data_IF_736039841797
#
_entry.id   IF_736039841797
#
_cell.length_a   1.000
_cell.length_b   1.000
_cell.length_c   1.000
_cell.angle_alpha   90.00
_cell.angle_beta   90.00
_cell.angle_gamma   90.00
#
_symmetry.space_group_name_H-M   'P 1'
#
loop_
_entity.id
_entity.type
_entity.pdbx_description
1 polymer ?
#
# COMPACT_ATOMS: atom_id res chain seq x y z
N UNK A 1 -5.43 -2.48 -3.44
CA UNK A 1 -5.10 -1.40 -3.47
C UNK A 1 -5.83 0.15 -3.34
N UNK A 2 -7.14 0.32 -3.93
CA UNK A 2 -8.00 1.21 -3.57
C UNK A 2 -9.01 0.87 -2.62
N UNK A 3 -9.09 -0.13 -2.11
CA UNK A 3 -10.11 -0.59 -0.86
C UNK A 3 -9.39 -0.03 0.82
N UNK A 4 -7.98 -0.25 0.69
CA UNK A 4 -7.27 0.32 1.82
C UNK A 4 -7.66 1.70 2.04
N UNK A 5 -7.79 2.27 0.72
CA UNK A 5 -7.32 4.24 1.18
C UNK A 5 -9.60 4.22 1.02
N UNK A 6 -10.07 3.31 0.09
CA UNK A 6 -11.65 3.76 0.53
C UNK A 6 -11.74 3.12 2.01
N UNK A 7 -11.66 2.35 2.45
CA UNK A 7 -12.17 2.14 3.99
C UNK A 7 -11.25 2.46 4.92
N UNK A 8 -10.59 3.67 4.72
CA UNK A 8 -9.94 4.92 5.46
C UNK A 8 -8.37 3.93 6.53
N UNK A 9 -8.12 2.68 5.88
CA UNK A 9 -7.52 1.91 6.98
C UNK A 9 -5.46 2.05 6.89
N UNK A 10 -5.59 3.11 5.50
CA UNK A 10 -4.57 3.56 5.59
C UNK A 10 -4.33 4.95 6.57
N UNK A 11 -5.15 5.89 6.44
CA UNK A 11 -5.57 6.97 7.30
C UNK A 11 -5.41 6.21 8.91
N UNK A 12 -6.50 5.24 9.33
CA UNK A 12 -6.08 4.79 10.73
C UNK A 12 -5.11 4.18 10.81
N UNK A 13 -3.91 3.51 10.15
CA UNK A 13 -2.73 2.69 10.60
C UNK A 13 -1.89 4.14 11.01
N UNK A 14 -1.75 5.31 10.47
CA UNK A 14 -1.44 6.27 10.05
C UNK A 14 -1.00 7.34 11.17
N UNK A 15 -2.55 7.55 12.03
CA UNK A 15 -3.36 7.80 13.06
C UNK A 15 -2.75 6.98 14.28
N UNK A 16 -2.62 5.77 14.28
CA UNK A 16 -1.90 4.64 15.14
C UNK A 16 -0.38 4.91 14.96
N UNK A 17 0.08 4.75 14.12
CA UNK A 17 1.60 5.44 13.82
C UNK A 17 2.29 6.96 14.52
N UNK A 18 1.33 7.96 14.31
CA UNK A 18 2.07 9.08 14.59
C UNK A 18 1.32 9.56 16.25
N UNK A 19 0.57 8.51 16.61
CA UNK A 19 0.47 8.10 17.94
C UNK A 19 1.70 7.56 19.13
N UNK A 20 2.14 6.43 18.02
CA UNK A 20 3.35 5.77 18.70
C UNK A 20 4.52 6.32 18.19
N UNK A 21 4.46 7.31 17.16
CA UNK A 21 6.04 7.96 16.90
C UNK A 21 5.59 9.40 17.06
N UNK A 22 6.66 10.22 18.29
CA UNK A 22 6.37 11.66 18.24
C UNK A 22 6.95 12.26 17.18
N UNK A 23 7.80 11.44 15.98
CA UNK A 23 8.50 12.71 15.35
C UNK A 23 9.10 11.53 14.16
N UNK A 24 8.65 11.86 12.90
CA UNK A 24 9.49 11.49 11.61
C UNK A 24 10.72 12.11 11.34
N UNK A 25 10.96 11.18 10.50
CA UNK A 25 12.26 12.02 9.40
C UNK A 25 12.11 12.94 8.62
N UNK A 26 12.19 14.08 8.50
CA UNK A 26 11.76 15.06 7.25
C UNK A 26 11.62 14.22 6.18
N UNK A 27 9.93 15.29 5.16
CA UNK A 27 9.19 14.13 4.66
C UNK A 27 10.29 13.70 3.15
N UNK A 28 11.29 14.35 2.57
CA UNK A 28 11.96 14.07 1.68
C UNK A 28 12.89 13.03 2.21
N UNK A 29 13.04 12.50 3.45
CA UNK A 29 13.96 11.37 3.78
C UNK A 29 13.14 10.50 4.34
N UNK A 30 11.80 10.61 4.52
CA UNK A 30 10.65 9.91 5.10
C UNK A 30 10.28 8.24 4.24
N UNK A 31 10.25 7.43 4.94
CA UNK A 31 10.05 6.12 4.16
C UNK A 31 9.87 4.70 4.90
N UNK A 32 9.00 4.43 5.10
CA UNK A 32 8.70 3.13 5.81
C UNK A 32 10.13 2.05 5.53
N UNK A 33 10.75 1.07 6.59
CA UNK A 33 11.60 0.04 6.41
C UNK A 33 10.40 -0.71 5.94
N UNK A 34 11.22 -2.09 5.74
CA UNK A 34 10.28 -3.28 5.52
C UNK A 34 9.97 -3.96 6.42
N UNK A 35 10.48 -3.81 7.76
CA UNK A 35 9.86 -3.89 9.17
C UNK A 35 8.43 -3.58 9.57
N UNK A 36 8.59 -1.84 9.51
CA UNK A 36 6.99 -1.29 9.76
C UNK A 36 5.99 -1.62 8.62
N UNK A 37 6.39 -1.75 7.74
CA UNK A 37 5.81 -2.29 6.33
C UNK A 37 4.79 -3.29 6.50
N UNK A 38 5.61 -4.58 7.53
CA UNK A 38 5.34 -5.70 7.85
C UNK A 38 4.53 -5.64 8.80
N UNK A 39 4.37 -4.64 10.04
CA UNK A 39 3.75 -4.66 11.19
C UNK A 39 2.44 -3.61 11.03
N UNK A 40 2.41 -3.09 9.51
CA UNK A 40 1.19 -2.57 8.98
C UNK A 40 0.63 -3.78 8.40
N UNK A 41 1.17 -4.76 7.99
CA UNK A 41 0.65 -5.92 6.87
C UNK A 41 -0.53 -6.73 8.28
N UNK A 42 0.34 -6.84 9.48
CA UNK A 42 0.00 -7.62 10.47
C UNK A 42 -1.22 -6.81 11.09
N UNK A 43 -1.17 -5.64 11.31
CA UNK A 43 -2.23 -4.81 11.72
C UNK A 43 -3.39 -5.04 11.10
N UNK A 44 -3.41 -5.32 9.52
CA UNK A 44 -4.65 -5.81 9.00
C UNK A 44 -5.31 -6.52 8.91
N UNK A 45 -4.49 -7.68 9.41
CA UNK A 45 -4.75 -9.16 9.59
C UNK A 45 -6.03 -9.23 10.67
N UNK A 46 -6.09 -8.31 11.49
CA UNK A 46 -7.59 -8.12 12.78
C UNK A 46 -8.75 -6.98 12.27
N UNK A 47 -8.23 -6.63 11.06
CA UNK A 47 -9.39 -5.57 10.57
C UNK A 47 -10.29 -6.06 9.32
N UNK A 48 -11.72 -6.24 9.73
CA UNK A 48 -12.74 -6.08 8.52
C UNK A 48 -12.49 -4.98 7.67
N UNK A 49 -11.96 -5.09 6.81
CA UNK A 49 -12.03 -4.02 5.57
C UNK A 49 -12.39 -4.69 4.61
N UNK A 50 -13.22 -3.76 3.75
CA UNK A 50 -13.62 -4.09 2.31
C UNK A 50 -12.74 -4.56 1.00
N UNK A 51 -11.88 -4.83 1.12
CA UNK A 51 -10.74 -5.55 -0.10
C UNK A 51 -11.68 -6.82 0.08
N UNK A 52 -12.88 -7.46 0.07
CA UNK A 52 -13.31 -8.03 -0.18
C UNK A 52 -13.69 -8.46 -2.49
N UNK A 53 -13.08 -9.03 -3.11
CA UNK A 53 -12.33 -9.17 -4.03
C UNK A 53 -14.05 -9.79 -4.46
N UNK A 54 -14.04 -9.26 -5.81
CA UNK A 54 -15.34 -9.77 -6.38
C UNK A 54 -15.78 -11.35 -6.49
N UNK A 55 -14.25 -12.32 -6.45
CA UNK A 55 -14.71 -13.48 -6.25
C UNK A 55 -14.65 -13.83 -4.85
N UNK A 56 -14.59 -13.36 -3.82
CA UNK A 56 -14.79 -13.37 -2.60
C UNK A 56 -16.09 -12.75 -1.75
N UNK A 57 -16.81 -12.15 -2.78
CA UNK A 57 -17.78 -11.72 -2.55
C UNK A 57 -19.19 -12.85 -3.13
N UNK A 58 -18.72 -13.46 -4.15
CA UNK A 58 -19.55 -14.34 -4.67
C UNK A 58 -19.19 -15.62 -4.17
N UNK A 59 -18.51 -16.31 -3.94
CA UNK A 59 -17.53 -17.04 -2.50
C UNK A 59 -18.83 -16.93 -1.40
N UNK A 60 -18.75 -16.24 -0.41
CA UNK A 60 -19.59 -15.85 0.55
C UNK A 60 -21.16 -16.17 -0.35
N UNK A 61 -21.42 -15.30 -1.43
CA UNK A 61 -22.78 -15.96 -1.46
C UNK A 61 -22.92 -17.34 -1.90
N UNK A 62 -22.24 -18.03 -2.34
CA UNK A 62 -22.10 -19.45 -2.30
C UNK A 62 -21.92 -20.44 -1.25
N UNK A 63 -21.32 -20.45 -0.53
CA UNK A 63 -21.50 -20.52 1.08
C UNK A 63 -23.19 -20.26 1.75
N UNK A 64 -23.53 -19.29 1.79
CA UNK A 64 -24.58 -18.67 2.27
C UNK A 64 -25.74 -19.84 1.51
N UNK A 65 -25.63 -19.83 0.10
CA UNK A 65 -26.98 -20.79 -0.75
C UNK A 65 -26.54 -22.16 -0.72
N UNK A 66 -25.38 -22.55 -0.02
CA UNK A 66 -24.85 -23.93 0.08
C UNK A 66 -26.00 -24.33 1.89
N UNK A 67 -25.78 -23.44 2.87
CA UNK A 67 -26.27 -23.66 3.54
C UNK A 67 -27.79 -23.45 3.51
N UNK A 68 -28.21 -22.86 3.34
CA UNK A 68 -30.11 -22.77 2.89
C UNK A 68 -30.38 -24.04 2.03
N UNK A 69 -29.75 -24.32 1.05
CA UNK A 69 -29.71 -25.50 0.65
C UNK A 69 -29.85 -26.63 0.85
N UNK A 70 -28.50 -27.20 2.18
CA UNK A 70 -28.97 -27.80 2.73
C UNK A 70 -27.35 -28.95 2.25
N UNK A 71 -26.75 -28.31 0.95
CA UNK A 71 -25.22 -28.91 1.09
C UNK A 71 -24.36 -28.71 1.34
N UNK A 72 -23.91 -27.80 2.52
CA UNK A 72 -23.15 -27.28 3.04
C UNK A 72 -22.23 -28.34 3.92
N UNK A 73 -22.68 -29.44 4.40
CA UNK A 73 -22.30 -30.51 5.18
C UNK A 73 -21.61 -31.16 3.77
N UNK A 74 -21.77 -31.31 2.83
CA UNK A 74 -20.93 -32.21 1.60
C UNK A 74 -20.34 -31.34 1.34
N UNK A 75 -20.12 -30.40 1.04
CA UNK A 75 -19.03 -29.55 0.35
C UNK A 75 -18.07 -28.68 1.35
N UNK A 76 -18.39 -28.44 3.13
CA UNK A 76 -17.53 -27.89 3.40
C UNK A 76 -15.96 -27.68 3.21
N UNK A 77 -15.39 -28.78 3.35
CA UNK A 77 -14.14 -29.16 3.33
C UNK A 77 -13.38 -28.50 2.28
N UNK A 78 -14.79 -28.47 0.66
CA UNK A 78 -13.49 -28.08 -0.38
C UNK A 78 -14.18 -26.40 -0.10
N UNK A 79 -14.97 -25.85 0.62
CA UNK A 79 -15.32 -24.32 0.77
C UNK A 79 -14.21 -23.71 1.77
N UNK A 80 -13.64 -24.35 2.98
CA UNK A 80 -12.75 -24.27 3.76
C UNK A 80 -11.44 -24.22 2.70
N UNK A 81 -10.89 -24.91 2.24
CA UNK A 81 -10.05 -24.80 1.28
C UNK A 81 -9.98 -24.13 0.60
N UNK A 82 -10.28 -23.54 0.08
CA UNK A 82 -10.91 -22.96 -1.02
C UNK A 82 -10.76 -21.02 -0.59
N UNK A 83 -11.62 -21.07 0.25
CA UNK A 83 -11.16 -19.64 1.51
C UNK A 83 -9.87 -19.32 1.63
N UNK A 84 -9.28 -20.70 2.24
CA UNK A 84 -7.61 -20.47 2.58
C UNK A 84 -6.85 -20.08 1.19
N UNK A 85 -6.99 -20.36 0.39
CA UNK A 85 -6.50 -20.14 -0.91
C UNK A 85 -6.63 -18.96 -1.20
N UNK A 86 -7.94 -18.67 -1.57
CA UNK A 86 -8.31 -16.66 -1.46
C UNK A 86 -8.03 -15.86 -0.46
N UNK A 87 -7.95 -16.43 0.98
CA UNK A 87 -7.00 -15.55 2.14
C UNK A 87 -5.54 -15.26 1.52
N UNK A 88 -5.03 -16.81 1.41
CA UNK A 88 -3.48 -16.47 1.22
C UNK A 88 -3.44 -15.67 -0.44
N UNK A 89 -4.39 -15.45 -1.32
CA UNK A 89 -4.08 -14.80 -2.45
C UNK A 89 -4.22 -13.13 -1.59
N UNK A 90 -4.43 -13.22 -0.85
CA UNK A 90 -4.79 -11.53 -0.34
C UNK A 90 -3.52 -11.00 0.50
N UNK A 91 -2.73 -11.97 0.96
CA UNK A 91 -1.20 -11.45 1.25
C UNK A 91 -0.38 -11.28 0.27
N UNK A 92 -0.50 -12.27 -0.61
CA UNK A 92 0.17 -12.11 -1.70
C UNK A 92 -0.15 -11.28 -2.65
N UNK A 93 -0.93 -10.69 -2.66
CA UNK A 93 -1.69 -9.03 -3.58
C UNK A 93 -0.78 -8.42 -2.45
N UNK A 94 -0.72 -8.10 -1.52
CA UNK A 94 -0.46 -7.25 -0.81
C UNK A 94 1.40 -7.33 -0.51
N UNK A 95 2.19 -8.21 -0.70
CA UNK A 95 2.99 -8.01 -0.98
C UNK A 95 3.77 -8.07 -2.63
N UNK A 96 2.97 -8.23 -3.58
CA UNK A 96 2.84 -8.01 -5.40
C UNK A 96 2.79 -6.54 -4.86
N UNK A 97 1.88 -6.01 -4.50
CA UNK A 97 1.57 -4.30 -4.72
C UNK A 97 2.38 -3.68 -3.54
N UNK A 98 3.31 -4.60 -2.68
CA UNK A 98 4.01 -3.43 -1.92
C UNK A 98 4.42 -2.20 -1.62
N UNK A 99 5.16 -2.02 -2.90
CA UNK A 99 5.63 -0.35 -2.88
C UNK A 99 4.56 0.47 -3.61
N UNK A 100 3.49 0.21 -4.21
CA UNK A 100 2.60 1.07 -3.95
C UNK A 100 1.63 1.40 -2.78
N UNK A 101 0.92 0.37 -1.95
CA UNK A 101 0.44 0.37 -0.49
C UNK A 101 1.64 0.81 0.49
N UNK A 102 2.70 0.65 0.36
CA UNK A 102 3.82 1.10 1.04
C UNK A 102 4.09 2.97 0.65
N UNK A 103 3.88 3.23 -0.64
CA UNK A 103 3.86 4.39 -0.64
C UNK A 103 2.93 5.47 -0.51
N UNK A 104 1.62 4.62 -0.33
CA UNK A 104 0.39 5.16 0.06
C UNK A 104 0.25 5.90 1.52
N UNK A 105 0.65 4.69 2.19
CA UNK A 105 0.79 5.23 3.41
C UNK A 105 1.61 5.55 3.79
N UNK A 106 3.02 5.88 3.12
CA UNK A 106 4.07 7.03 3.49
C UNK A 106 3.15 8.40 3.31
N UNK A 107 2.66 8.39 1.95
CA UNK A 107 1.87 9.72 1.92
C UNK A 107 0.73 9.76 3.41
N UNK A 108 -0.11 9.21 3.73
CA UNK A 108 -0.55 9.35 4.33
C UNK A 108 -0.35 9.69 6.29
N UNK A 109 0.79 8.88 6.39
CA UNK A 109 1.75 9.32 7.43
C UNK A 109 2.42 10.49 7.37
N UNK A 110 2.60 10.67 6.30
CA UNK A 110 3.27 12.41 6.15
C UNK A 110 2.12 13.84 5.76
N UNK A 111 0.72 13.03 6.35
CA UNK A 111 -0.51 14.33 5.77
C UNK A 111 -0.61 14.33 7.71
N UNK A 112 -0.21 13.00 8.31
CA UNK A 112 -0.46 13.40 9.82
C UNK A 112 0.34 14.04 10.50
N UNK A 113 1.65 14.24 10.28
CA UNK A 113 2.62 15.37 11.01
C UNK A 113 2.09 16.56 10.55
N UNK A 114 0.85 16.57 9.88
CA UNK A 114 0.89 18.21 9.89
C UNK A 114 1.78 18.78 8.43
N UNK A 115 1.78 18.29 7.37
CA UNK A 115 3.05 18.17 6.09
C UNK A 115 2.38 18.15 4.96
N UNK A 116 0.90 19.38 4.40
CA UNK A 116 0.48 19.33 3.08
C UNK A 116 1.74 19.27 1.87
N UNK A 117 2.17 20.49 2.47
CA UNK A 117 3.94 20.76 1.63
C UNK A 117 4.82 19.07 1.73
N UNK A 118 5.09 18.78 2.70
CA UNK A 118 5.79 17.54 2.66
C UNK A 118 5.33 16.26 1.55
N UNK A 119 3.90 16.10 1.71
CA UNK A 119 3.52 15.54 0.44
C UNK A 119 4.62 15.62 -1.29
N UNK A 120 4.50 17.19 -1.36
CA UNK A 120 5.05 17.23 -2.55
C UNK A 120 6.78 16.75 -2.08
N UNK A 121 7.55 17.08 -1.36
CA UNK A 121 8.94 16.70 -0.94
C UNK A 121 9.09 15.07 -0.93
N UNK A 122 8.08 14.65 -0.26
CA UNK A 122 8.22 13.04 -0.76
C UNK A 122 7.98 12.34 -1.78
N UNK A 123 7.12 12.88 -2.25
CA UNK A 123 6.86 12.94 -4.09
C UNK A 123 7.90 12.73 -4.65
N UNK A 124 9.16 13.73 -4.54
CA UNK A 124 10.19 14.15 -5.18
C UNK A 124 11.59 12.98 -5.13
N UNK A 125 11.13 12.16 -4.11
CA UNK A 125 11.96 10.69 -4.06
C UNK A 125 11.68 9.82 -5.18
N UNK A 126 10.62 9.82 -5.55
CA UNK A 126 10.09 8.57 -6.62
C UNK A 126 10.11 9.30 -8.12
N UNK A 127 9.75 10.70 -8.07
CA UNK A 127 9.06 11.53 -9.52
C UNK A 127 10.97 11.24 -10.44
N UNK A 128 10.55 10.62 -11.31
CA UNK A 128 11.74 10.28 -12.88
C UNK A 128 11.89 11.34 -13.01
N UNK A 129 11.53 12.45 -13.20
CA UNK A 129 12.19 13.87 -13.69
C UNK A 129 12.96 14.40 -13.13
N UNK A 130 12.49 14.64 -11.67
CA UNK A 130 13.45 15.05 -10.26
C UNK A 130 14.62 14.35 -10.18
N UNK A 131 14.37 12.96 -9.98
CA UNK A 131 15.66 12.44 -9.81
C UNK A 131 16.54 12.13 -11.22
N UNK A 132 15.72 12.69 -12.53
CA UNK A 132 16.86 12.76 -13.40
C UNK A 132 17.54 13.73 -13.40
N UNK A 133 16.58 15.47 -13.28
CA UNK A 133 17.48 16.64 -13.11
C UNK A 133 18.51 16.84 -11.82
N UNK A 134 17.96 15.70 -10.70
CA UNK A 134 19.20 15.89 -9.56
C UNK A 134 20.48 15.08 -10.41
N UNK A 135 20.31 14.31 -11.06
CA UNK A 135 21.58 13.38 -11.52
C UNK A 135 22.15 14.40 -12.48
N UNK A 136 21.51 15.17 -13.48
CA UNK A 136 21.91 15.85 -14.57
C UNK A 136 22.68 17.24 -13.68
N UNK A 137 22.24 17.38 -12.54
CA UNK A 137 22.93 18.43 -11.94
C UNK A 137 23.73 18.29 -10.73
N UNK A 138 23.95 17.00 -10.51
CA UNK A 138 24.94 16.21 -10.14
C UNK A 138 26.41 15.87 -11.02
N UNK A 139 26.01 16.21 -12.46
CA UNK A 139 26.98 16.25 -13.35
C UNK A 139 26.94 17.10 -14.61
N UNK A 140 27.50 18.46 -14.04
CA UNK A 140 28.16 19.37 -15.02
C UNK A 140 28.72 19.38 -15.99
N UNK A 141 29.62 18.68 -16.72
CA UNK A 141 29.87 18.50 -17.64
C UNK A 141 29.09 17.71 -18.41
N UNK A 142 27.94 16.68 -17.81
CA UNK A 142 27.62 16.29 -19.06
C UNK A 142 26.06 17.14 -19.35
N UNK A 143 25.80 17.97 -17.94
CA UNK A 143 24.75 19.36 -18.17
C UNK A 143 25.11 20.39 -19.15
N UNK A 144 26.76 21.30 -19.20
CA UNK A 144 27.45 21.66 -20.64
C UNK A 144 26.93 21.12 -21.75
N UNK A 145 27.56 19.43 -21.71
CA UNK A 145 27.34 19.28 -23.21
C UNK A 145 26.20 19.44 -23.86
N UNK A 146 24.77 19.07 -23.20
CA UNK A 146 23.51 18.48 -23.35
C UNK A 146 23.13 20.40 -23.47
N UNK A 147 23.53 21.76 -23.43
CA UNK A 147 23.25 22.52 -23.17
C UNK A 147 24.06 23.31 -24.65
N UNK A 148 25.04 22.79 -25.07
CA UNK A 148 25.80 22.88 -26.48
C UNK A 148 25.07 23.05 -27.49
N UNK A 149 25.02 23.95 -28.69
CA UNK A 149 23.51 23.99 -29.50
C UNK A 149 24.26 22.73 -30.80
N UNK A 150 23.53 21.91 -30.79
CA UNK A 150 24.34 21.13 -31.92
C UNK A 150 25.24 22.08 -33.34
N UNK A 151 25.91 21.19 -33.63
CA UNK A 151 26.51 21.37 -34.73
C UNK A 151 25.59 22.05 -36.15
#
# INVERSE_FOLDING_TARGET
LTALATNGLLFDYANKYHHDHASIKPAREFGLSDAEYAEFVKWLTDKEYEYTTQVERDFATLEASAKTEKYYDTVQEQLASLRKKLSHSKEQDLQLFKDEVKYQLEQEIVVHYGLQKGLRELSFSKDPEIQAALKLFGDMPRYQAILKKAP
#
